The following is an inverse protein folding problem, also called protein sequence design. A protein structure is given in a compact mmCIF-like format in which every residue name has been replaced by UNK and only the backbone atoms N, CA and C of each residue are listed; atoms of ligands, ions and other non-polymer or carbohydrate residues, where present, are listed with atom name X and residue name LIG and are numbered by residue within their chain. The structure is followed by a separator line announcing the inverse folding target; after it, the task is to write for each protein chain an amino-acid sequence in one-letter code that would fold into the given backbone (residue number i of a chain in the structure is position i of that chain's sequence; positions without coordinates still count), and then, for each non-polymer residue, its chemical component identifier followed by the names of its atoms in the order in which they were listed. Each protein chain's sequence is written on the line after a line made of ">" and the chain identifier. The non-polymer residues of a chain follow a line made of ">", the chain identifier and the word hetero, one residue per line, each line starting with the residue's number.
data_IF_032642015333
#
_entry.id   IF_032642015333
#
_cell.length_a   1.000
_cell.length_b   1.000
_cell.length_c   1.000
_cell.angle_alpha   90.00
_cell.angle_beta   90.00
_cell.angle_gamma   90.00
#
_symmetry.space_group_name_H-M   'P 1'
#
loop_
_entity.id
_entity.type
_entity.pdbx_description
1 polymer ?
#
# COMPACT_ATOMS: atom_id res chain seq x y z
N UNK A 1 14.46 6.26 2.95
CA UNK A 1 12.99 5.75 2.47
C UNK A 1 13.23 4.95 2.53
N UNK A 2 11.79 4.21 2.80
CA UNK A 2 10.95 2.84 3.08
C UNK A 2 10.43 3.02 2.18
N UNK A 3 9.82 1.88 1.50
CA UNK A 3 8.68 1.47 0.22
C UNK A 3 7.95 0.19 0.96
N UNK A 4 6.65 -0.01 1.18
CA UNK A 4 5.69 -0.74 1.52
C UNK A 4 5.17 -0.93 0.14
N UNK A 5 4.55 -2.37 -0.05
CA UNK A 5 3.77 -3.15 -0.63
C UNK A 5 2.65 -3.24 0.40
N UNK A 6 1.45 -2.64 -0.32
CA UNK A 6 -0.17 -2.30 0.26
C UNK A 6 -1.24 -3.53 -0.25
N UNK A 7 -1.38 -4.33 0.10
CA UNK A 7 -2.19 -5.27 -0.19
C UNK A 7 -3.53 -4.39 -0.04
N UNK A 8 -4.43 -4.51 -1.09
CA UNK A 8 -5.56 -3.56 -1.36
C UNK A 8 -6.85 -5.06 -1.34
N UNK A 9 -7.93 -4.82 -0.43
CA UNK A 9 -9.51 -5.95 -0.16
C UNK A 9 -10.69 -5.19 0.24
N UNK A 10 -11.54 -6.03 -0.45
CA UNK A 10 -12.84 -5.55 0.15
C UNK A 10 -14.12 -6.35 1.64
N UNK A 11 -12.89 -7.04 2.19
CA UNK A 11 -12.88 -8.12 3.45
C UNK A 11 -11.72 -7.89 4.07
N UNK A 12 -11.91 -8.19 6.03
CA UNK A 12 -10.82 -8.51 6.26
C UNK A 12 -10.66 -9.98 6.34
N UNK A 13 -11.06 -10.59 5.89
CA UNK A 13 -11.17 -12.24 5.46
C UNK A 13 -9.75 -12.06 5.22
N UNK A 14 -8.77 -13.13 5.63
CA UNK A 14 -7.34 -13.44 5.19
C UNK A 14 -7.68 -14.90 4.25
N UNK A 15 -8.33 -13.87 3.03
CA UNK A 15 -8.88 -15.26 1.98
C UNK A 15 -7.28 -14.41 1.02
N UNK A 16 -6.68 -15.78 0.83
CA UNK A 16 -5.60 -15.43 -0.23
C UNK A 16 -6.25 -15.30 -2.07
N UNK A 17 -7.03 -15.40 -1.70
CA UNK A 17 -8.02 -15.07 -2.95
C UNK A 17 -8.70 -13.80 -3.36
N UNK A 18 -8.57 -13.41 -2.33
CA UNK A 18 -9.63 -11.57 -2.10
C UNK A 18 -8.54 -10.54 -2.09
N UNK A 19 -7.51 -11.14 -2.70
CA UNK A 19 -6.48 -10.10 -2.77
C UNK A 19 -6.48 -9.52 -4.44
N UNK A 20 -7.00 -8.73 -4.71
CA UNK A 20 -7.10 -8.38 -6.24
C UNK A 20 -6.07 -7.14 -6.65
N UNK A 21 -5.16 -6.47 -5.99
CA UNK A 21 -4.93 -5.35 -6.20
C UNK A 21 -3.47 -4.82 -5.13
N UNK A 22 -2.05 -5.21 -5.60
CA UNK A 22 -1.33 -3.77 -4.92
C UNK A 22 -0.65 -2.84 -5.18
N UNK A 23 -0.41 -1.81 -4.29
CA UNK A 23 0.12 -0.64 -4.59
C UNK A 23 1.66 -0.63 -3.67
N UNK A 24 2.34 0.49 -4.18
CA UNK A 24 3.34 0.90 -3.74
C UNK A 24 3.25 2.60 -2.30
N UNK A 25 3.36 2.55 -1.51
CA UNK A 25 3.40 3.45 -1.07
C UNK A 25 5.54 3.85 -0.27
N UNK A 26 5.78 4.76 -0.26
CA UNK A 26 6.41 5.42 0.39
C UNK A 26 6.86 6.00 1.95
N UNK A 27 7.79 5.97 2.57
CA UNK A 27 7.48 6.01 4.12
C UNK A 27 9.00 6.28 4.48
N UNK A 28 8.90 7.37 5.85
CA UNK A 28 9.86 8.07 6.89
C UNK A 28 10.08 6.18 7.98
N UNK A 29 9.01 5.52 8.29
CA UNK A 29 8.84 5.01 9.31
C UNK A 29 8.05 3.69 9.06
N UNK A 30 7.77 2.47 9.65
CA UNK A 30 7.08 1.76 9.46
C UNK A 30 5.50 1.96 10.04
N UNK A 31 4.29 1.49 9.05
CA UNK A 31 2.88 1.78 10.14
C UNK A 31 2.99 1.10 11.22
N UNK A 32 2.50 1.44 12.04
CA UNK A 32 1.38 0.98 13.42
C UNK A 32 0.91 -0.19 13.27
N UNK A 33 -0.42 -0.01 12.31
CA UNK A 33 -1.45 -1.16 12.07
C UNK A 33 -1.78 -0.58 10.68
N UNK A 34 -2.86 -1.55 10.52
CA UNK A 34 -3.76 -0.87 8.96
C UNK A 34 -4.46 0.08 8.86
N UNK A 35 -5.20 0.02 10.19
CA UNK A 35 -5.74 2.02 10.55
C UNK A 35 -5.10 2.82 9.68
N UNK A 36 -4.08 2.51 10.32
CA UNK A 36 -2.90 4.74 10.19
C UNK A 36 -2.71 4.35 8.11
N UNK A 37 -2.44 2.83 7.84
CA UNK A 37 -2.78 2.83 6.59
C UNK A 37 -3.82 2.92 5.24
N UNK A 38 -5.09 2.84 6.00
CA UNK A 38 -6.03 3.15 5.56
C UNK A 38 -6.42 4.72 5.23
N UNK A 39 -6.29 5.14 6.88
CA UNK A 39 -6.41 6.64 6.55
C UNK A 39 -5.46 7.57 5.56
N UNK A 40 -4.47 6.92 5.41
CA UNK A 40 -3.29 7.64 4.79
C UNK A 40 -3.33 7.57 2.88
N UNK A 41 -3.99 6.36 2.68
CA UNK A 41 -4.38 6.11 1.37
C UNK A 41 -5.70 6.35 1.32
N UNK A 42 -6.89 6.51 1.83
CA UNK A 42 -7.90 6.49 2.05
C UNK A 42 -8.51 6.98 0.21
N UNK A 43 -8.50 7.96 0.52
CA UNK A 43 -8.61 8.66 -1.30
C UNK A 43 -8.26 7.71 -2.45
N UNK A 44 -7.31 6.82 -2.35
CA UNK A 44 -6.88 6.08 -3.32
C UNK A 44 -7.95 4.53 -3.33
N UNK A 45 -8.03 4.37 -2.10
CA UNK A 45 -8.87 3.18 -1.75
C UNK A 45 -10.33 3.67 -2.20
N UNK A 46 -10.82 4.74 -1.86
CA UNK A 46 -12.38 5.26 -3.01
C UNK A 46 -12.17 5.42 -4.32
N UNK A 47 -11.17 5.48 -5.14
CA UNK A 47 -10.76 5.93 -6.17
C UNK A 47 -10.18 4.38 -6.67
N UNK A 48 -10.00 3.32 -6.50
CA UNK A 48 -9.94 2.31 -6.74
C UNK A 48 -11.12 0.85 -6.80
N UNK A 49 -12.07 1.55 -5.52
CA UNK A 49 -12.95 0.40 -5.31
C UNK A 49 -12.69 -0.35 -4.40
N UNK A 50 -11.58 0.01 -3.35
CA UNK A 50 -11.23 -1.24 -2.24
C UNK A 50 -11.62 -0.34 -1.34
N UNK A 51 -11.88 -1.68 0.03
CA UNK A 51 -12.85 -0.74 1.82
C UNK A 51 -11.53 -0.93 2.12
N UNK A 52 -10.07 -1.64 2.18
CA UNK A 52 -9.05 -1.96 3.36
C UNK A 52 -7.81 -2.38 2.41
N UNK A 53 -7.15 -2.01 3.57
CA UNK A 53 -5.66 -2.75 3.14
C UNK A 53 -5.47 -4.12 3.93
N UNK A 54 -5.49 -4.97 3.51
CA UNK A 54 -5.44 -6.32 4.13
C UNK A 54 -3.48 -6.91 4.68
N UNK A 55 -3.04 -6.40 3.89
CA UNK A 55 -1.24 -6.74 4.20
C UNK A 55 -0.34 -5.26 3.91
N UNK A 56 0.90 -5.44 4.83
CA UNK A 56 1.34 -4.14 4.64
C UNK A 56 2.73 -5.00 4.65
N UNK A 57 3.70 -5.29 3.18
CA UNK A 57 4.84 -5.04 3.42
C UNK A 57 6.26 -4.86 2.97
N UNK A 58 7.49 -4.51 3.72
CA UNK A 58 8.55 -3.97 3.19
C UNK A 58 8.96 -4.43 2.54
N UNK A 59 9.39 -3.68 1.19
CA UNK A 59 10.01 -4.12 0.32
C UNK A 59 11.30 -3.27 0.04
N UNK A 60 12.16 -3.32 -1.07
CA UNK A 60 13.66 -3.11 -0.96
C UNK A 60 13.11 -1.87 -2.09
N UNK A 61 14.02 -1.08 -2.31
CA UNK A 61 13.53 0.17 -3.34
C UNK A 61 13.91 -0.37 -4.87
N UNK A 62 14.67 -1.42 -4.73
CA UNK A 62 15.12 -2.17 -6.27
C UNK A 62 14.04 -2.63 -6.72
N UNK A 63 12.92 -3.57 -5.90
CA UNK A 63 12.06 -3.95 -5.99
C UNK A 63 10.45 -3.25 -6.16
N UNK A 64 10.45 -1.93 -5.63
CA UNK A 64 9.23 -1.03 -5.60
C UNK A 64 9.86 -0.86 -7.28
N UNK A 65 10.55 -0.17 -7.82
CA UNK A 65 11.44 0.22 -8.91
C UNK A 65 11.06 -0.95 -9.88
N UNK A 66 10.82 -2.41 -10.14
CA UNK A 66 10.84 -2.88 -10.40
C UNK A 66 9.48 -3.53 -11.02
N UNK A 67 8.72 -3.06 -9.89
CA UNK A 67 7.05 -3.71 -10.27
C UNK A 67 6.11 -3.14 -10.17
N UNK A 68 6.52 -1.55 -9.87
CA UNK A 68 5.64 -0.32 -9.53
C UNK A 68 5.98 0.44 -10.12
N UNK A 69 5.15 1.58 -10.61
CA UNK A 69 5.09 3.30 -11.31
C UNK A 69 5.85 3.55 -10.55
N UNK A 70 7.28 3.56 -10.83
CA UNK A 70 8.17 4.79 -9.86
C UNK A 70 8.41 5.98 -10.15
N UNK A 71 7.93 6.27 -11.39
CA UNK A 71 7.48 8.03 -11.68
C UNK A 71 6.30 8.42 -10.94
N UNK A 72 5.07 7.42 -10.54
CA UNK A 72 4.41 7.87 -9.74
C UNK A 72 4.60 7.60 -8.34
N UNK A 73 5.51 6.67 -7.91
CA UNK A 73 5.59 6.53 -6.38
C UNK A 73 6.43 7.81 -5.77
N UNK A 74 7.80 8.59 -6.61
CA UNK A 74 8.52 9.28 -6.53
C UNK A 74 7.64 10.74 -6.48
N UNK A 75 6.59 10.79 -6.65
CA UNK A 75 5.57 12.17 -7.05
C UNK A 75 4.52 11.76 -5.59
N UNK A 76 4.55 10.33 -5.17
CA UNK A 76 3.56 10.14 -4.22
C UNK A 76 3.91 10.73 -2.98
N UNK A 77 2.30 11.36 -2.10
CA UNK A 77 2.74 11.72 -0.49
C UNK A 77 3.92 11.11 0.19
N UNK A 78 4.40 11.11 1.19
CA UNK A 78 5.23 10.37 2.12
C UNK A 78 4.81 10.07 3.02
N UNK A 79 4.88 8.80 3.83
CA UNK A 79 3.79 8.16 4.82
C UNK A 79 5.19 8.62 6.36
N UNK A 80 4.03 8.91 7.51
CA UNK A 80 4.91 9.88 8.24
C UNK A 80 5.27 9.07 9.44
#
# INVERSE_FOLDING_TARGET
>A
MRYFELGLGNSVEEDWETFDYSMCIKGEREPLNFEEVNMFIRNDLQKLGYKTVVSITEIPESEAKAFFDWDSITKAPVFK
#
